data_IF_481948101508
#
_entry.id   IF_481948101508
#
_cell.length_a   1.000
_cell.length_b   1.000
_cell.length_c   1.000
_cell.angle_alpha   90.00
_cell.angle_beta   90.00
_cell.angle_gamma   90.00
#
_symmetry.space_group_name_H-M   'P 1'
#
loop_
_entity.id
_entity.type
_entity.pdbx_description
1 polymer ?
#
# COMPACT_ATOMS: atom_id res chain seq x y z
N UNK A 1 -7.74 -10.33 32.23
CA UNK A 1 -6.54 -10.43 31.14
C UNK A 1 -6.97 -10.18 29.57
N UNK A 2 -6.90 -8.46 29.51
CA UNK A 2 -6.99 -7.72 28.43
C UNK A 2 -6.15 -6.50 28.64
N UNK A 3 -5.53 -6.08 29.99
CA UNK A 3 -5.12 -4.66 29.96
C UNK A 3 -4.33 -4.47 29.54
N UNK A 4 -3.06 -5.16 28.52
CA UNK A 4 -2.16 -4.46 27.85
C UNK A 4 -2.55 -3.01 27.33
N UNK A 5 -3.40 -3.36 25.89
CA UNK A 5 -3.98 -2.72 24.96
C UNK A 5 -4.27 -1.30 25.28
N UNK A 6 -4.61 -1.13 26.53
CA UNK A 6 -5.91 -0.02 27.07
C UNK A 6 -4.67 0.93 27.59
N UNK A 7 -4.09 0.52 28.57
CA UNK A 7 -3.04 1.14 29.32
C UNK A 7 -1.94 2.11 27.98
N UNK A 8 -1.43 1.15 26.76
CA UNK A 8 -0.82 1.99 25.84
C UNK A 8 -1.64 3.10 25.03
N UNK A 9 -2.82 2.88 24.84
CA UNK A 9 -3.55 4.24 24.70
C UNK A 9 -3.82 5.34 25.40
N UNK A 10 -3.94 4.56 26.54
CA UNK A 10 -4.25 5.38 27.83
C UNK A 10 -2.62 6.38 28.02
N UNK A 11 -1.65 6.09 27.79
CA UNK A 11 0.13 6.60 28.12
C UNK A 11 -0.11 7.88 27.24
N UNK A 12 -0.43 7.38 25.70
CA UNK A 12 -0.25 8.18 24.36
C UNK A 12 -1.19 9.50 24.50
N UNK A 13 -2.61 8.80 25.09
CA UNK A 13 -3.23 10.32 25.63
C UNK A 13 -3.05 11.16 26.21
N UNK A 14 -2.47 11.10 27.72
CA UNK A 14 -1.86 11.15 28.27
C UNK A 14 -0.49 12.00 28.15
N UNK A 15 0.20 11.87 27.21
CA UNK A 15 1.54 12.10 26.37
C UNK A 15 1.07 13.24 25.54
N UNK A 16 -0.62 13.68 25.06
CA UNK A 16 -0.84 14.13 24.11
C UNK A 16 -1.03 15.01 24.54
N UNK A 17 -1.61 15.26 25.82
CA UNK A 17 -2.17 16.13 27.13
C UNK A 17 -1.32 17.20 27.41
N UNK A 18 -0.22 16.52 28.09
CA UNK A 18 0.97 17.23 28.66
C UNK A 18 2.20 17.58 27.34
N UNK A 19 2.04 17.44 26.50
CA UNK A 19 3.10 17.66 25.62
C UNK A 19 3.18 19.16 25.35
N UNK A 20 4.01 19.56 24.92
CA UNK A 20 4.59 21.67 24.64
C UNK A 20 3.24 21.54 23.40
N UNK A 21 2.68 22.69 23.32
CA UNK A 21 2.02 22.66 21.89
C UNK A 21 2.85 23.14 20.95
N UNK A 22 2.41 22.22 19.76
CA UNK A 22 2.91 22.00 18.28
C UNK A 22 3.89 20.76 18.33
N UNK A 23 3.74 20.28 19.48
CA UNK A 23 4.42 18.61 19.39
C UNK A 23 3.76 17.20 18.79
N UNK A 24 2.53 17.63 19.09
CA UNK A 24 1.78 16.66 19.03
C UNK A 24 1.73 16.22 17.63
N UNK A 25 1.94 16.83 16.33
CA UNK A 25 1.56 15.95 15.08
C UNK A 25 3.28 15.08 15.21
N UNK A 26 4.35 15.15 15.99
CA UNK A 26 5.55 14.11 15.94
C UNK A 26 5.10 12.71 17.22
N UNK A 27 4.17 13.33 17.91
CA UNK A 27 3.83 12.35 18.99
C UNK A 27 3.46 11.17 18.51
N UNK A 28 1.98 12.16 17.38
CA UNK A 28 1.46 10.82 16.40
C UNK A 28 1.90 9.95 15.55
N UNK A 29 3.21 10.70 14.60
CA UNK A 29 3.96 10.09 13.96
C UNK A 29 5.01 9.24 14.57
N UNK A 30 5.25 9.00 15.69
CA UNK A 30 6.08 8.45 16.30
C UNK A 30 5.44 6.97 16.72
N UNK A 31 4.08 6.98 16.58
CA UNK A 31 3.05 6.09 17.52
C UNK A 31 1.95 6.05 16.26
N UNK A 32 2.53 5.67 14.78
CA UNK A 32 1.75 6.15 13.85
C UNK A 32 0.68 4.59 14.33
N UNK A 33 1.52 3.38 14.20
CA UNK A 33 1.00 1.88 14.55
C UNK A 33 -0.59 1.76 15.66
N UNK A 34 -0.19 2.49 16.14
CA UNK A 34 -1.37 2.59 17.66
C UNK A 34 -2.70 3.79 16.59
N UNK A 35 -2.40 4.60 15.80
CA UNK A 35 -3.34 5.23 15.35
C UNK A 35 -4.67 4.42 14.60
N UNK A 36 -5.45 3.44 15.37
CA UNK A 36 -6.54 2.98 15.09
C UNK A 36 -7.99 3.51 15.11
N UNK A 37 -9.23 2.49 14.82
CA UNK A 37 -10.45 3.60 15.21
C UNK A 37 -10.61 2.93 16.68
N UNK A 38 -9.98 2.02 17.48
CA UNK A 38 -9.94 1.72 18.94
C UNK A 38 -9.25 2.96 19.64
N UNK A 39 -8.31 3.10 18.91
CA UNK A 39 -7.20 4.32 19.60
C UNK A 39 -8.11 5.69 20.09
N UNK A 40 -8.99 6.21 18.25
CA UNK A 40 -10.01 6.91 18.29
C UNK A 40 -11.38 7.49 19.23
N UNK A 41 -11.43 5.33 19.77
CA UNK A 41 -13.01 5.44 20.49
C UNK A 41 -12.32 5.41 21.74
N UNK A 42 -11.31 5.32 22.02
CA UNK A 42 -10.55 5.23 23.72
C UNK A 42 -10.66 7.18 23.85
N UNK A 43 -9.57 7.63 23.08
CA UNK A 43 -9.63 9.05 22.96
C UNK A 43 -10.88 10.17 23.32
N UNK A 44 -12.16 9.40 22.63
CA UNK A 44 -13.49 10.21 23.15
C UNK A 44 -13.74 9.73 24.14
N UNK A 45 -13.84 8.26 24.63
CA UNK A 45 -14.07 7.98 25.65
C UNK A 45 -13.30 8.80 27.23
N UNK A 46 -11.97 9.18 26.80
CA UNK A 46 -11.76 10.18 27.97
C UNK A 46 -11.65 11.44 27.60
N UNK A 47 -12.33 12.07 26.65
CA UNK A 47 -12.75 13.27 26.40
C UNK A 47 -14.18 13.17 27.28
N UNK A 48 -15.24 12.28 26.92
CA UNK A 48 -16.13 11.96 27.56
C UNK A 48 -16.05 12.62 29.49
N UNK A 49 -14.82 11.49 29.91
CA UNK A 49 -14.57 10.89 31.34
C UNK A 49 -14.22 12.92 31.67
N UNK A 50 -13.22 13.33 30.98
CA UNK A 50 -12.75 14.79 31.32
C UNK A 50 -13.13 15.73 31.52
N UNK A 51 -14.51 15.48 30.72
CA UNK A 51 -15.60 16.98 30.50
C UNK A 51 -16.49 16.72 31.84
N UNK A 52 -16.55 15.65 32.41
CA UNK A 52 -17.32 15.34 33.29
C UNK A 52 -16.83 15.59 34.90
N UNK A 53 -15.17 15.59 34.77
CA UNK A 53 -14.41 16.00 36.18
C UNK A 53 -14.15 17.57 35.90
N UNK A 54 -13.76 17.93 34.92
CA UNK A 54 -13.70 19.73 34.63
C UNK A 54 -14.04 20.14 32.89
N UNK A 55 -15.38 20.56 33.54
CA UNK A 55 -16.14 21.10 32.51
C UNK A 55 -15.89 22.70 31.85
N UNK A 56 -14.54 23.04 32.80
CA UNK A 56 -14.02 24.57 32.10
C UNK A 56 -12.66 23.91 31.51
N UNK A 57 -12.66 22.49 31.39
CA UNK A 57 -11.13 22.23 30.52
C UNK A 57 -10.84 22.33 29.00
N UNK A 58 -10.16 22.95 28.81
CA UNK A 58 -9.95 22.80 26.94
C UNK A 58 -9.49 21.29 26.36
N UNK A 59 -8.81 20.33 27.33
CA UNK A 59 -8.41 19.00 27.57
C UNK A 59 -9.48 18.44 26.84
N UNK A 60 -10.83 18.29 27.03
CA UNK A 60 -11.69 17.44 26.09
C UNK A 60 -11.96 17.65 24.92
N UNK A 61 -12.12 19.24 24.75
CA UNK A 61 -11.86 19.94 23.09
C UNK A 61 -11.30 19.33 22.63
N UNK A 62 -9.78 19.52 23.20
CA UNK A 62 -8.93 19.03 22.73
C UNK A 62 -8.95 17.56 21.74
N UNK A 63 -8.88 17.04 22.95
CA UNK A 63 -8.87 15.27 22.39
C UNK A 63 -9.82 14.93 20.93
N UNK A 64 -11.33 15.90 21.46
CA UNK A 64 -12.33 15.84 20.64
C UNK A 64 -11.36 15.97 19.06
N UNK A 65 -10.74 16.99 19.16
CA UNK A 65 -10.47 17.49 17.86
C UNK A 65 -9.06 16.58 17.37
N UNK A 66 -8.22 16.20 17.93
CA UNK A 66 -7.42 15.46 17.65
C UNK A 66 -7.87 14.21 16.85
N UNK A 67 -9.04 13.30 17.86
CA UNK A 67 -9.79 12.39 17.26
C UNK A 67 -10.52 12.86 15.98
N UNK A 68 -10.94 13.71 15.45
CA UNK A 68 -11.59 14.34 14.68
C UNK A 68 -10.61 14.03 13.63
N UNK A 69 -9.28 14.43 13.22
CA UNK A 69 -8.35 15.07 12.53
C UNK A 69 -8.25 13.70 12.41
N UNK A 70 -7.74 12.64 13.36
CA UNK A 70 -6.78 11.31 12.89
C UNK A 70 -7.93 10.45 12.05
N UNK A 71 -9.44 10.53 12.38
CA UNK A 71 -10.31 9.93 11.56
C UNK A 71 -10.42 10.18 10.14
N UNK A 72 -10.55 11.90 9.85
CA UNK A 72 -9.64 11.81 8.70
C UNK A 72 -8.88 11.69 7.87
N UNK A 73 -7.72 11.44 9.04
CA UNK A 73 -6.31 10.83 8.10
C UNK A 73 -6.71 9.05 7.94
N UNK A 74 -7.22 8.69 8.76
CA UNK A 74 -7.83 7.12 8.84
C UNK A 74 -8.52 6.71 7.50
N UNK A 75 -9.65 7.69 7.20
CA UNK A 75 -10.41 7.92 6.44
C UNK A 75 -9.69 7.80 5.02
N UNK A 76 -9.04 8.46 4.30
CA UNK A 76 -7.75 9.09 3.94
C UNK A 76 -7.20 7.94 3.27
N UNK A 77 -6.30 7.39 4.11
CA UNK A 77 -5.51 6.13 3.89
C UNK A 77 -5.85 5.20 3.63
N UNK A 78 -7.11 4.96 4.48
CA UNK A 78 -8.48 3.53 3.80
C UNK A 78 -8.80 3.67 2.56
N UNK A 79 -9.07 5.48 2.38
CA UNK A 79 -10.13 5.37 0.81
C UNK A 79 -8.30 4.82 -0.67
N UNK A 80 -7.34 5.75 0.55
CA UNK A 80 -5.87 5.68 -0.57
C UNK A 80 -5.59 4.32 -0.97
N UNK A 81 -5.79 3.45 -0.02
CA UNK A 81 -5.96 2.14 0.03
C UNK A 81 -6.64 0.95 -0.59
N UNK A 82 -7.61 1.29 -0.74
CA UNK A 82 -9.16 0.83 -1.80
C UNK A 82 -8.88 1.25 -2.83
N UNK A 83 -8.22 2.44 -3.25
CA UNK A 83 -8.18 3.31 -4.86
C UNK A 83 -6.89 1.92 -5.10
N UNK A 84 -6.01 1.91 -4.88
CA UNK A 84 -4.70 0.54 -5.20
C UNK A 84 -5.29 -0.11 -5.37
N UNK A 85 -5.97 -1.01 -4.12
CA UNK A 85 -7.02 -2.51 -4.68
C UNK A 85 -7.72 -2.15 -5.77
N UNK A 86 -8.72 -1.40 -5.77
CA UNK A 86 -10.06 -1.34 -6.59
C UNK A 86 -8.90 -1.19 -8.14
N UNK A 87 -7.80 -0.19 -8.40
CA UNK A 87 -7.30 -0.24 -9.41
C UNK A 87 -6.29 -1.70 -9.89
N UNK A 88 -6.05 -2.09 -8.96
CA UNK A 88 -5.69 -3.91 -8.99
C UNK A 88 -5.89 -4.84 -9.36
N UNK A 89 -7.01 -4.70 -9.02
CA UNK A 89 -8.67 -5.44 -9.69
C UNK A 89 -8.83 -5.28 -10.96
N UNK A 90 -9.01 -4.02 -11.36
CA UNK A 90 -9.17 -3.96 -12.37
C UNK A 90 -8.36 -4.16 -13.66
N UNK A 91 -7.33 -3.90 -13.30
CA UNK A 91 -6.28 -4.13 -14.52
C UNK A 91 -5.99 -5.51 -14.57
N UNK A 92 -6.04 -6.13 -13.41
CA UNK A 92 -6.12 -7.72 -13.66
C UNK A 92 -7.05 -8.19 -14.28
N UNK A 93 -7.92 -8.00 -14.08
CA UNK A 93 -9.01 -8.47 -14.92
C UNK A 93 -9.39 -8.47 -16.22
N UNK A 94 -8.85 -6.70 -16.63
CA UNK A 94 -8.19 -6.45 -18.06
C UNK A 94 -7.70 -7.54 -18.70
N UNK A 95 -6.52 -8.16 -17.88
CA UNK A 95 -5.68 -8.82 -18.91
C UNK A 95 -6.38 -9.92 -18.57
N UNK A 96 -7.16 -10.26 -18.02
CA UNK A 96 -7.72 -12.12 -18.31
C UNK A 96 -8.70 -11.85 -19.43
N UNK A 97 -9.41 -10.57 -19.19
CA UNK A 97 -10.58 -10.83 -20.40
C UNK A 97 -10.14 -10.66 -21.92
N UNK A 98 -9.13 -9.26 -21.87
CA UNK A 98 -8.36 -9.01 -23.05
C UNK A 98 -7.55 -10.08 -23.63
N UNK A 99 -6.68 -11.18 -22.97
CA UNK A 99 -5.83 -11.88 -23.25
C UNK A 99 -4.79 -11.19 -23.53
N UNK A 100 -4.33 -10.37 -22.30
CA UNK A 100 -2.91 -9.58 -22.31
C UNK A 100 -3.06 -8.37 -23.68
N UNK A 101 -4.66 -7.78 -23.88
CA UNK A 101 -4.36 -6.53 -25.48
C UNK A 101 -3.73 -5.22 -24.44
N UNK A 102 -2.80 -4.71 -25.09
CA UNK A 102 -2.17 -3.59 -24.26
C UNK A 102 -3.23 -2.54 -25.28
N UNK A 103 -4.52 -2.44 -26.03
CA UNK A 103 -5.64 -1.41 -26.21
C UNK A 103 -6.36 -1.56 -25.18
N UNK A 104 -6.54 -2.18 -24.17
CA UNK A 104 -7.59 -2.52 -23.38
C UNK A 104 -6.52 -1.92 -21.66
N UNK A 105 -5.43 -2.47 -21.78
CA UNK A 105 -4.85 -2.21 -20.38
C UNK A 105 -4.35 -0.92 -20.90
N UNK A 106 -3.60 -0.58 -21.36
CA UNK A 106 -3.44 1.14 -21.31
C UNK A 106 -4.12 2.43 -20.88
N UNK A 107 -5.66 2.38 -21.89
CA UNK A 107 -6.40 3.34 -20.88
C UNK A 107 -6.40 3.35 -19.63
N UNK A 108 -6.57 1.90 -18.88
CA UNK A 108 -6.44 1.73 -17.58
C UNK A 108 -5.51 2.29 -16.62
N UNK A 109 -4.31 2.03 -17.03
CA UNK A 109 -2.74 2.58 -16.62
C UNK A 109 -2.96 4.09 -16.59
N UNK A 110 -3.01 4.23 -18.00
CA UNK A 110 -3.39 5.91 -17.91
C UNK A 110 -4.10 6.61 -17.34
N UNK A 111 -5.49 6.40 -16.80
CA UNK A 111 -6.75 6.72 -16.37
C UNK A 111 -6.34 6.75 -14.80
N UNK A 112 -5.17 5.91 -14.28
CA UNK A 112 -4.84 5.40 -13.29
C UNK A 112 -3.59 5.87 -12.51
N UNK A 113 -2.85 6.47 -13.67
CA UNK A 113 -1.44 7.01 -14.15
C UNK A 113 -0.84 7.52 -12.68
N UNK A 114 -1.57 8.09 -11.67
CA UNK A 114 -1.15 8.74 -10.08
C UNK A 114 -1.09 7.91 -9.54
N UNK A 115 -1.74 6.53 -9.37
CA UNK A 115 -1.50 5.41 -8.69
C UNK A 115 -0.47 4.35 -8.83
N UNK A 116 0.50 4.63 -10.28
CA UNK A 116 1.80 3.94 -10.56
C UNK A 116 2.83 4.77 -9.73
N UNK A 117 3.40 4.52 -8.54
CA UNK A 117 4.04 5.09 -7.21
C UNK A 117 5.21 4.12 -6.76
N UNK A 118 5.51 4.62 -5.96
CA UNK A 118 6.01 3.84 -4.92
C UNK A 118 5.37 3.29 -3.84
N UNK A 119 4.53 3.55 -3.63
CA UNK A 119 3.57 2.92 -2.82
C UNK A 119 3.21 1.63 -3.61
N UNK A 120 2.35 1.86 -5.01
CA UNK A 120 1.96 0.38 -5.80
C UNK A 120 2.98 -0.07 -5.76
N UNK A 121 4.78 -0.33 -5.96
CA UNK A 121 5.24 -0.61 -5.73
C UNK A 121 5.63 -1.49 -4.78
N UNK A 122 5.11 -1.05 -3.48
CA UNK A 122 5.20 -1.94 -2.20
C UNK A 122 4.41 -3.16 -1.73
N UNK A 123 2.84 -2.28 -2.39
CA UNK A 123 1.69 -2.88 -2.23
C UNK A 123 1.50 -4.50 -3.17
N UNK A 124 2.41 -4.03 -4.56
CA UNK A 124 1.53 -5.55 -5.37
C UNK A 124 2.53 -6.29 -4.88
N UNK A 125 3.50 -6.91 -4.17
CA UNK A 125 3.71 -8.13 -3.68
C UNK A 125 3.23 -8.75 -2.72
N UNK A 126 2.39 -7.72 -1.62
CA UNK A 126 1.81 -8.16 -0.70
C UNK A 126 0.37 -8.91 -1.50
N UNK A 127 -0.18 -7.61 -2.24
CA UNK A 127 -1.45 -8.05 -3.36
C UNK A 127 -0.90 -9.20 -3.73
N UNK A 128 -0.13 -9.45 -4.52
CA UNK A 128 -0.10 -11.10 -4.83
C UNK A 128 -0.03 -12.16 -4.16
N UNK A 129 1.16 -12.06 -3.16
CA UNK A 129 1.05 -12.96 -2.31
C UNK A 129 -0.05 -13.44 -1.84
N UNK A 130 -1.10 -12.61 -0.80
CA UNK A 130 -2.23 -12.64 -0.48
C UNK A 130 -3.26 -13.77 -1.09
N UNK A 131 -3.22 -12.99 -2.64
CA UNK A 131 -4.58 -12.98 -3.63
C UNK A 131 -4.16 -15.02 -4.19
N UNK A 132 -2.64 -15.24 -4.36
CA UNK A 132 -2.34 -16.58 -4.46
C UNK A 132 -2.24 -17.93 -3.32
N UNK A 133 -2.63 -17.15 -2.20
CA UNK A 133 -2.76 -18.01 -1.09
C UNK A 133 -3.92 -18.49 -0.74
N UNK A 134 -5.22 -17.91 -1.63
CA UNK A 134 -6.55 -18.15 -1.79
C UNK A 134 -6.93 -19.12 -2.67
N UNK A 135 -5.81 -19.67 -3.44
CA UNK A 135 -6.36 -20.01 -4.72
C UNK A 135 -5.38 -21.79 -4.56
N UNK A 136 -6.30 -22.72 -5.87
CA UNK A 136 -5.43 -24.20 -5.67
C UNK A 136 -3.96 -23.81 -6.44
N UNK A 137 -2.59 -25.04 -6.07
CA UNK A 137 -1.56 -24.67 -6.51
C UNK A 137 -1.80 -24.66 -8.13
N UNK A 138 -2.43 -25.34 -8.66
CA UNK A 138 -3.02 -26.22 -10.30
C UNK A 138 -3.35 -24.35 -10.81
N UNK A 139 -4.43 -23.69 -9.77
CA UNK A 139 -4.81 -22.45 -10.87
C UNK A 139 -4.07 -21.55 -10.68
N UNK A 140 -2.69 -21.74 -10.24
CA UNK A 140 -2.00 -20.36 -9.41
C UNK A 140 -1.25 -19.94 -10.27
N UNK A 141 -0.35 -20.97 -11.50
CA UNK A 141 0.42 -20.76 -12.60
C UNK A 141 -0.33 -19.71 -13.34
N UNK A 142 -1.58 -19.80 -13.55
CA UNK A 142 -2.20 -18.95 -14.76
C UNK A 142 -2.31 -17.92 -14.31
N UNK A 143 -2.26 -17.40 -13.24
CA UNK A 143 -2.10 -16.14 -12.55
C UNK A 143 -1.22 -15.24 -12.01
N UNK A 144 0.03 -16.48 -12.06
CA UNK A 144 1.12 -15.94 -12.40
C UNK A 144 1.57 -15.59 -13.19
N UNK A 145 1.36 -16.17 -14.47
CA UNK A 145 1.16 -15.30 -16.22
C UNK A 145 0.33 -14.45 -16.56
N UNK A 146 -0.52 -13.73 -16.04
CA UNK A 146 -1.46 -12.60 -15.47
C UNK A 146 -0.86 -11.56 -14.89
N UNK A 147 -0.06 -12.00 -13.94
CA UNK A 147 0.20 -10.61 -13.24
C UNK A 147 1.96 -10.57 -13.87
N UNK A 148 2.38 -11.79 -15.05
CA UNK A 148 3.92 -11.48 -15.17
C UNK A 148 3.77 -10.16 -16.80
N UNK A 149 2.22 -10.60 -17.28
CA UNK A 149 2.21 -9.84 -18.42
C UNK A 149 1.38 -8.14 -17.87
N UNK A 150 1.40 -8.22 -16.59
CA UNK A 150 1.26 -6.41 -15.90
C UNK A 150 2.38 -5.96 -15.97
N UNK A 151 2.98 -7.00 -15.24
CA UNK A 151 4.26 -6.24 -15.09
C UNK A 151 5.33 -5.75 -16.36
N UNK A 152 5.24 -6.93 -17.42
CA UNK A 152 5.47 -6.42 -18.94
C UNK A 152 5.19 -5.07 -19.15
N UNK A 153 3.63 -4.82 -19.26
CA UNK A 153 2.64 -3.90 -19.99
C UNK A 153 2.95 -2.67 -18.59
N UNK A 154 3.24 -2.89 -17.56
CA UNK A 154 3.87 -1.32 -16.75
C UNK A 154 4.94 -0.98 -16.86
N UNK A 155 6.15 -2.21 -17.03
CA UNK A 155 7.41 -1.65 -17.71
C UNK A 155 7.75 -1.50 -19.17
N UNK A 156 6.34 -1.27 -19.70
CA UNK A 156 6.65 -0.65 -21.32
C UNK A 156 5.51 0.60 -21.23
N UNK A 157 4.87 0.63 -19.96
CA UNK A 157 3.75 1.92 -20.61
C UNK A 157 4.14 3.35 -20.25
N UNK A 158 4.50 4.10 -21.44
CA UNK A 158 5.26 5.12 -21.89
C UNK A 158 4.59 6.37 -20.95
N UNK A 159 3.61 6.80 -20.20
CA UNK A 159 3.14 7.54 -19.37
C UNK A 159 3.70 7.24 -18.22
N UNK A 160 3.69 8.34 -17.38
CA UNK A 160 4.25 8.61 -15.91
C UNK A 160 5.68 8.74 -15.34
N UNK A 161 5.82 8.62 -14.48
CA UNK A 161 7.13 8.04 -13.54
C UNK A 161 7.11 6.33 -14.39
N UNK A 162 8.84 6.48 -15.20
CA UNK A 162 9.30 5.65 -15.95
C UNK A 162 9.89 4.83 -14.40
N UNK A 163 11.17 5.71 -13.91
CA UNK A 163 11.40 4.78 -12.08
C UNK A 163 10.40 4.13 -11.67
N UNK A 164 9.06 4.33 -11.10
CA UNK A 164 7.94 3.86 -11.04
C UNK A 164 7.59 3.07 -11.33
N UNK A 165 7.30 2.79 -12.56
CA UNK A 165 6.97 2.15 -13.51
C UNK A 165 7.98 0.89 -13.65
N UNK A 166 9.10 0.65 -13.76
CA UNK A 166 10.20 -0.08 -13.45
C UNK A 166 10.25 -0.58 -12.50
N UNK A 167 10.33 0.40 -10.73
CA UNK A 167 10.07 -0.68 -9.75
C UNK A 167 9.10 -1.43 -9.38
N UNK A 168 7.98 -0.98 -10.02
CA UNK A 168 6.38 -2.02 -9.67
C UNK A 168 6.95 -2.97 -10.69
N UNK A 169 7.40 -2.73 -11.92
CA UNK A 169 7.51 -4.12 -12.67
C UNK A 169 8.75 -4.91 -12.10
N UNK A 170 9.51 -4.70 -11.86
CA UNK A 170 11.16 -5.31 -11.29
C UNK A 170 10.30 -6.08 -9.49
N UNK A 171 9.64 -5.78 -8.87
CA UNK A 171 8.89 -6.10 -7.80
C UNK A 171 7.96 -7.02 -7.87
N UNK A 172 7.28 -6.54 -9.13
CA UNK A 172 6.33 -7.61 -9.43
C UNK A 172 6.91 -8.89 -10.17
N UNK A 173 8.40 -8.84 -10.95
CA UNK A 173 9.06 -9.91 -11.44
C UNK A 173 9.87 -10.68 -10.02
N UNK A 174 10.27 -9.86 -9.37
CA UNK A 174 10.84 -11.00 -8.08
C UNK A 174 9.81 -11.60 -7.44
N UNK A 175 8.41 -11.31 -7.09
CA UNK A 175 7.68 -11.93 -6.52
C UNK A 175 6.85 -13.16 -7.44
N UNK A 176 7.12 -13.00 -8.68
CA UNK A 176 6.94 -14.02 -10.02
C UNK A 176 7.31 -15.07 -9.74
N UNK A 177 8.75 -14.80 -9.61
CA UNK A 177 9.47 -15.88 -9.74
C UNK A 177 9.86 -17.21 -8.20
N UNK A 178 9.60 -16.05 -6.87
CA UNK A 178 9.17 -17.09 -5.92
C UNK A 178 8.36 -18.24 -6.25
N UNK A 179 7.80 -18.11 -7.12
CA UNK A 179 6.27 -18.60 -7.80
C UNK A 179 6.22 -19.53 -8.65
N UNK A 180 7.33 -19.48 -9.21
CA UNK A 180 7.85 -19.86 -10.49
C UNK A 180 8.99 -21.14 -9.68
N UNK A 181 8.61 -22.52 -9.50
CA UNK A 181 10.29 -23.28 -9.16
C UNK A 181 10.77 -23.61 -10.37
N UNK A 182 11.98 -23.46 -10.15
CA UNK A 182 12.80 -23.37 -11.32
C UNK A 182 12.67 -24.87 -11.65
N UNK A 183 12.84 -25.82 -11.13
CA UNK A 183 12.74 -27.33 -11.41
C UNK A 183 11.34 -27.77 -12.48
N UNK A 184 10.58 -27.16 -12.31
CA UNK A 184 9.03 -27.95 -13.06
C UNK A 184 8.94 -26.60 -14.18
N UNK A 185 9.50 -25.59 -14.25
CA UNK A 185 8.69 -24.36 -15.03
C UNK A 185 9.83 -23.93 -15.52
N UNK A 186 10.78 -24.16 -15.49
CA UNK A 186 12.45 -23.48 -15.83
C UNK A 186 12.87 -22.63 -17.00
N UNK A 187 11.52 -22.89 -18.22
CA UNK A 187 11.36 -21.82 -19.30
C UNK A 187 10.41 -20.83 -18.89
N UNK A 188 9.45 -20.63 -17.81
CA UNK A 188 8.99 -19.30 -17.51
C UNK A 188 9.58 -18.56 -16.26
N UNK A 189 10.50 -19.45 -15.73
CA UNK A 189 11.29 -18.89 -14.57
C UNK A 189 12.61 -18.01 -15.95
N UNK A 190 12.68 -18.43 -16.17
CA UNK A 190 14.02 -17.84 -17.69
C UNK A 190 13.98 -16.67 -18.05
N UNK A 191 12.49 -16.96 -18.64
CA UNK A 191 11.69 -15.73 -19.15
C UNK A 191 11.38 -14.95 -18.13
N UNK A 192 10.84 -14.88 -16.74
CA UNK A 192 10.58 -13.66 -15.80
C UNK A 192 12.15 -13.34 -15.27
N UNK A 193 13.40 -13.73 -15.45
CA UNK A 193 14.59 -13.37 -15.37
C UNK A 193 14.96 -12.55 -16.66
N UNK A 194 15.08 -13.08 -17.77
CA UNK A 194 15.11 -11.67 -19.08
C UNK A 194 14.26 -10.75 -18.96
N UNK A 195 13.37 -10.62 -18.45
CA UNK A 195 12.27 -9.34 -18.59
C UNK A 195 12.98 -8.65 -16.80
N UNK A 196 13.23 -9.14 -15.68
CA UNK A 196 13.75 -8.56 -14.61
C UNK A 196 15.26 -8.17 -15.35
N UNK A 197 15.95 -8.64 -15.83
CA UNK A 197 17.29 -8.11 -15.72
C UNK A 197 16.94 -6.94 -17.30
N UNK A 198 16.24 -7.10 -17.92
CA UNK A 198 15.84 -5.70 -18.35
C UNK A 198 15.43 -4.32 -17.91
N UNK A 199 14.37 -5.12 -17.46
CA UNK A 199 13.91 -3.42 -16.06
C UNK A 199 15.16 -3.29 -15.34
N UNK A 200 16.08 -3.70 -14.78
CA UNK A 200 17.04 -3.55 -14.37
C UNK A 200 18.38 -2.71 -15.24
N UNK A 201 18.60 -2.92 -16.17
CA UNK A 201 19.12 -2.67 -17.38
C UNK A 201 18.52 -0.91 -17.55
N UNK A 202 17.20 -0.71 -17.84
CA UNK A 202 16.26 0.38 -17.91
C UNK A 202 16.22 1.06 -16.92
N UNK A 203 16.33 0.73 -15.68
CA UNK A 203 16.76 1.10 -14.49
C UNK A 203 17.61 1.80 -14.34
N UNK A 204 18.79 1.30 -14.61
CA UNK A 204 20.04 1.95 -14.21
C UNK A 204 20.66 3.20 -15.65
N UNK A 205 20.16 2.42 -16.65
CA UNK A 205 20.41 3.75 -18.05
C UNK A 205 19.64 5.44 -17.62
N UNK A 206 18.06 5.14 -17.07
CA UNK A 206 16.98 5.95 -16.52
C UNK A 206 17.98 7.02 -15.44
N UNK A 207 19.26 6.44 -14.66
CA UNK A 207 19.82 6.95 -13.01
C UNK A 207 21.16 7.36 -13.63
N UNK A 208 21.84 7.65 -15.01
CA UNK A 208 23.09 8.66 -15.38
C UNK A 208 22.61 9.21 -16.17
N UNK A 209 23.75 10.48 -16.02
CA UNK A 209 23.24 12.00 -16.66
C UNK A 209 23.45 11.56 -18.23
N UNK A 210 22.38 12.37 -18.83
CA UNK A 210 22.72 12.47 -20.19
C UNK A 210 23.83 13.67 -20.06
N UNK A 211 25.09 12.56 -21.06
CA UNK A 211 26.57 13.61 -20.97
C UNK A 211 26.21 13.86 -22.55
#
# INVERSE_FOLDING_TARGET
MNEEPLQIYLNLIEELLNCPQGEEPKILQENEELINQEFIQIANQYADWLEQQQPEGNNAAFLRNIARTLTEYLNRKGNNTKDYLNFLKQVFLAEIESNSNPAVVYPILQQHQHLLDDVLAQLLPQWIKHGVSQINPEETAAIVGVIENLCIHISQFPLGSRANNLEIAIKGYETVLEMRPRATMAEQWAMTQNNLGNAYSDASEGKGPRI
#
